data_IF_878809070115
#
_entry.id   IF_878809070115
#
_cell.length_a   1.000
_cell.length_b   1.000
_cell.length_c   1.000
_cell.angle_alpha   90.00
_cell.angle_beta   90.00
_cell.angle_gamma   90.00
#
_symmetry.space_group_name_H-M   'P 1'
#
loop_
_entity.id
_entity.type
_entity.pdbx_description
1 polymer ?
#
# COMPACT_ATOMS: atom_id res chain seq x y z
N UNK A 1 -6.25 7.62 -10.42
CA UNK A 1 -6.18 8.71 -9.18
C UNK A 1 -5.70 10.03 -9.17
N UNK A 2 -6.54 11.05 -10.95
CA UNK A 2 -6.22 12.58 -10.55
C UNK A 2 -7.36 13.39 -9.80
N UNK A 3 -8.43 12.62 -9.34
CA UNK A 3 -9.36 13.43 -8.29
C UNK A 3 -9.22 12.75 -7.07
N UNK A 4 -8.64 12.38 -6.76
CA UNK A 4 -8.37 11.94 -5.30
C UNK A 4 -7.19 13.49 -4.85
N UNK A 5 -8.05 13.03 -3.78
CA UNK A 5 -7.34 14.37 -1.93
C UNK A 5 -6.24 13.95 -1.82
N UNK A 6 -5.01 14.98 -0.82
CA UNK A 6 -4.41 14.01 -0.28
C UNK A 6 -3.03 13.67 -1.63
N UNK A 7 -3.15 14.15 -3.07
CA UNK A 7 -1.91 13.96 -3.58
C UNK A 7 -0.83 14.76 -3.28
N UNK A 8 -0.96 16.22 -2.59
CA UNK A 8 0.08 16.91 -1.96
C UNK A 8 1.50 15.82 -1.31
N UNK A 9 0.23 15.10 -0.54
CA UNK A 9 1.62 14.56 0.57
C UNK A 9 2.00 13.49 -0.18
N UNK A 10 1.97 12.65 -1.25
CA UNK A 10 2.57 11.70 -2.33
C UNK A 10 3.86 12.65 -2.79
N UNK A 11 3.56 13.39 -3.37
CA UNK A 11 4.45 14.86 -3.89
C UNK A 11 5.25 14.96 -2.76
N UNK A 12 5.18 15.23 -1.52
CA UNK A 12 5.95 15.79 -1.07
C UNK A 12 7.17 14.42 -0.76
N UNK A 13 6.01 13.11 -0.50
CA UNK A 13 6.88 12.02 -0.17
C UNK A 13 7.98 11.88 -1.40
N UNK A 14 7.91 11.57 -2.72
CA UNK A 14 8.25 11.79 -4.01
C UNK A 14 9.32 12.81 -3.79
N UNK A 15 9.13 13.74 -3.07
CA UNK A 15 10.04 14.94 -3.04
C UNK A 15 11.45 14.57 -1.79
N UNK A 16 11.17 13.82 -1.03
CA UNK A 16 11.99 13.28 0.10
C UNK A 16 12.66 11.72 -0.03
N UNK A 17 12.67 11.44 -1.40
CA UNK A 17 13.14 10.22 -1.58
C UNK A 17 14.84 11.04 -2.05
N UNK A 18 15.76 9.97 -1.11
CA UNK A 18 17.05 10.50 -1.39
C UNK A 18 17.74 9.57 -2.36
N UNK A 19 17.46 8.30 -2.91
CA UNK A 19 18.13 7.12 -3.15
C UNK A 19 16.79 6.79 -4.99
N UNK A 20 17.16 6.42 -5.52
CA UNK A 20 16.55 6.05 -6.55
C UNK A 20 15.96 4.69 -6.39
N UNK A 21 16.50 3.98 -5.72
CA UNK A 21 15.69 2.67 -4.96
C UNK A 21 13.92 3.39 -4.08
N UNK A 22 14.43 4.21 -3.56
CA UNK A 22 13.79 4.69 -2.37
C UNK A 22 11.69 5.29 -3.65
N UNK A 23 12.42 6.08 -4.95
CA UNK A 23 11.76 6.76 -5.88
C UNK A 23 11.29 5.27 -6.18
N UNK A 24 11.94 4.33 -7.18
CA UNK A 24 11.62 3.36 -7.60
C UNK A 24 10.24 2.29 -6.65
N UNK A 25 10.69 2.34 -5.28
CA UNK A 25 9.51 1.71 -4.65
C UNK A 25 8.32 2.39 -4.47
N UNK A 26 8.34 3.65 -4.43
CA UNK A 26 6.90 4.31 -4.39
C UNK A 26 6.59 4.49 -5.81
N UNK A 27 7.04 4.65 -6.97
CA UNK A 27 6.82 4.16 -8.13
C UNK A 27 5.84 3.55 -8.29
N UNK A 28 6.30 2.34 -8.46
CA UNK A 28 5.95 0.88 -8.35
C UNK A 28 4.66 0.80 -7.10
N UNK A 29 4.47 1.36 -6.07
CA UNK A 29 3.53 1.42 -5.60
C UNK A 29 2.36 1.87 -5.72
N UNK A 30 2.58 3.62 -6.08
CA UNK A 30 1.47 4.20 -6.61
C UNK A 30 0.84 3.13 -8.39
N UNK A 31 1.88 2.76 -9.18
CA UNK A 31 1.32 2.10 -10.62
C UNK A 31 0.54 0.99 -9.89
N UNK A 32 0.73 -0.11 -8.68
CA UNK A 32 -0.02 -1.00 -8.35
C UNK A 32 -1.63 -0.37 -7.87
N UNK A 33 -1.58 0.81 -7.12
CA UNK A 33 -2.35 1.36 -7.27
C UNK A 33 -3.45 2.11 -8.32
N UNK A 34 -2.73 2.62 -9.53
CA UNK A 34 -3.51 3.74 -10.42
C UNK A 34 -3.62 1.95 -11.19
N UNK A 35 -3.04 0.80 -11.55
CA UNK A 35 -3.81 0.09 -12.35
C UNK A 35 -5.11 -0.37 -11.59
N UNK A 36 -5.01 -0.86 -10.06
CA UNK A 36 -6.34 -1.29 -9.81
C UNK A 36 -7.51 -0.13 -10.35
N UNK A 37 -7.06 1.42 -10.15
CA UNK A 37 -8.29 2.46 -10.52
C UNK A 37 -8.73 2.07 -12.20
N UNK A 38 -7.71 1.93 -13.13
CA UNK A 38 -7.81 1.82 -14.16
C UNK A 38 -8.96 0.67 -14.81
N UNK A 39 -8.50 -0.74 -13.79
CA UNK A 39 -9.17 -1.76 -14.39
C UNK A 39 -10.45 -1.60 -13.35
N UNK A 40 -11.03 -0.72 -12.65
CA UNK A 40 -12.13 -0.87 -12.02
C UNK A 40 -12.35 -1.64 -10.75
N UNK A 41 -11.19 -2.16 -10.41
CA UNK A 41 -11.00 -3.12 -9.42
C UNK A 41 -11.48 -2.29 -7.77
N UNK A 42 -11.34 -0.52 -8.38
CA UNK A 42 -10.81 0.38 -7.08
C UNK A 42 -11.50 1.18 -7.59
N UNK A 43 -12.41 2.19 -6.79
CA UNK A 43 -12.54 3.77 -7.46
C UNK A 43 -11.77 5.02 -5.95
N UNK A 44 -10.75 5.16 -6.01
CA UNK A 44 -9.74 5.97 -5.06
C UNK A 44 -9.91 7.26 -4.83
N UNK A 45 -11.06 7.73 -4.17
CA UNK A 45 -11.00 9.05 -3.14
C UNK A 45 -9.72 10.39 -2.63
N UNK A 46 -9.35 9.35 -1.86
CA UNK A 46 -8.18 10.12 -1.45
C UNK A 46 -6.53 9.23 -1.34
N UNK A 47 -5.97 10.25 -1.17
CA UNK A 47 -4.28 9.28 -0.81
C UNK A 47 -3.81 9.40 0.38
N UNK A 48 -2.95 8.71 0.88
CA UNK A 48 -2.45 8.99 2.26
C UNK A 48 -0.93 8.65 1.80
N UNK A 49 -0.05 9.15 3.26
CA UNK A 49 1.59 8.60 3.46
C UNK A 49 1.13 8.01 4.70
N UNK A 50 1.32 6.79 4.56
CA UNK A 50 1.60 5.61 6.29
C UNK A 50 3.43 5.09 5.79
N UNK A 51 4.07 6.49 6.74
CA UNK A 51 5.22 6.41 6.97
C UNK A 51 6.30 6.24 5.28
N UNK A 52 6.79 5.76 5.29
CA UNK A 52 6.89 5.51 3.79
C UNK A 52 6.34 4.77 2.35
N UNK A 53 4.98 4.26 3.01
CA UNK A 53 4.32 3.56 1.59
C UNK A 53 2.80 4.82 1.16
N UNK A 54 3.03 4.44 0.31
CA UNK A 54 1.55 5.75 -0.06
C UNK A 54 0.78 4.53 0.43
N UNK A 55 -0.61 5.25 1.07
CA UNK A 55 -1.99 4.19 0.97
C UNK A 55 -2.95 5.36 0.24
N UNK A 56 -3.94 4.42 -0.27
CA UNK A 56 -5.35 5.02 -1.52
C UNK A 56 -6.21 4.65 -0.43
N UNK A 57 -7.35 5.03 -0.08
CA UNK A 57 -8.93 5.35 0.25
C UNK A 57 -9.47 4.89 -0.72
N UNK A 58 -10.45 3.87 -1.01
CA UNK A 58 -11.47 3.79 -2.04
C UNK A 58 -12.42 4.30 -1.89
N UNK A 59 -13.78 4.51 -2.21
CA UNK A 59 -14.98 4.81 -2.57
C UNK A 59 -16.17 4.16 -1.64
N UNK A 60 -15.36 3.34 -1.49
CA UNK A 60 -16.16 2.05 -0.26
C UNK A 60 -15.44 1.93 0.91
N UNK A 61 -14.39 3.44 1.15
CA UNK A 61 -14.09 3.20 2.26
C UNK A 61 -12.69 2.14 2.98
N UNK A 62 -12.72 1.43 2.02
CA UNK A 62 -11.67 0.59 2.20
C UNK A 62 -10.06 1.43 1.96
N UNK A 63 -8.99 0.96 2.75
CA UNK A 63 -7.55 1.48 2.63
C UNK A 63 -7.03 0.59 1.86
N UNK A 64 -6.20 0.75 0.60
CA UNK A 64 -5.30 -0.11 0.20
C UNK A 64 -3.61 0.66 -0.05
N UNK A 65 -3.15 -0.36 1.04
CA UNK A 65 -1.79 -0.07 0.62
C UNK A 65 -0.64 -1.01 -0.20
N UNK A 66 -0.05 -0.72 -0.84
CA UNK A 66 0.87 -1.66 -1.89
C UNK A 66 1.78 -2.00 -1.31
N UNK A 67 2.35 -3.16 -1.41
CA UNK A 67 3.73 -3.59 -0.68
C UNK A 67 4.67 -4.00 -1.90
N UNK A 68 5.15 -3.24 -3.20
CA UNK A 68 5.67 -3.86 -3.96
C UNK A 68 7.32 -4.38 -3.50
N UNK A 69 6.68 -6.07 -3.18
CA UNK A 69 8.02 -6.57 -2.24
C UNK A 69 7.94 -8.23 -3.06
N UNK A 70 9.53 -8.83 -3.53
CA UNK A 70 9.40 -10.17 -3.58
C UNK A 70 8.63 -11.15 -2.77
N UNK A 71 8.81 -10.70 -1.20
CA UNK A 71 8.64 -11.50 0.15
C UNK A 71 8.52 -10.38 1.30
N UNK A 72 7.61 -11.16 2.17
CA UNK A 72 7.01 -10.56 3.01
C UNK A 72 7.44 -11.78 4.22
N UNK A 73 8.41 -11.54 5.32
CA UNK A 73 8.38 -12.25 6.19
C UNK A 73 8.13 -11.69 8.00
N UNK A 74 7.04 -12.11 8.72
CA UNK A 74 6.69 -11.66 9.87
C UNK A 74 7.79 -10.85 10.77
N UNK A 75 8.30 -9.62 10.75
CA UNK A 75 8.76 -8.88 12.00
C UNK A 75 8.59 -8.24 12.90
N UNK A 76 8.96 -7.89 14.00
CA UNK A 76 8.49 -6.69 14.57
C UNK A 76 7.91 -5.00 13.95
N UNK A 77 9.17 -5.05 13.02
CA UNK A 77 8.93 -4.22 12.03
C UNK A 77 7.54 -3.97 11.34
N UNK A 78 6.92 -5.47 10.81
CA UNK A 78 6.08 -5.73 9.73
C UNK A 78 4.69 -5.52 10.61
N UNK A 79 4.60 -6.45 12.07
CA UNK A 79 3.76 -6.72 13.46
C UNK A 79 3.22 -5.26 13.90
N UNK A 80 4.41 -3.98 13.92
CA UNK A 80 4.60 -2.67 14.22
C UNK A 80 3.37 -2.22 13.17
N UNK A 81 4.29 -1.73 11.73
CA UNK A 81 3.18 -1.65 10.49
C UNK A 81 1.91 -1.45 10.43
N UNK A 82 1.87 -3.33 10.94
CA UNK A 82 0.32 -3.56 10.97
C UNK A 82 -0.68 -3.21 12.01
N UNK A 83 -0.43 -2.92 12.99
CA UNK A 83 -0.84 -2.62 14.05
C UNK A 83 -0.84 -1.24 14.40
N UNK A 84 -0.71 -0.20 13.11
CA UNK A 84 -0.52 0.90 13.99
C UNK A 84 -1.91 1.83 14.26
N UNK A 85 -1.68 2.79 14.94
CA UNK A 85 -3.42 3.65 15.17
C UNK A 85 -3.82 4.41 14.37
N UNK A 86 -3.00 4.93 13.26
CA UNK A 86 -3.04 5.84 12.00
C UNK A 86 -3.14 5.60 11.48
N UNK A 87 -3.45 4.14 11.04
CA UNK A 87 -4.20 3.16 9.93
C UNK A 87 -5.89 3.11 10.05
N UNK A 88 -6.21 3.51 11.36
CA UNK A 88 -7.65 3.43 11.53
C UNK A 88 -8.45 2.38 11.45
N UNK A 89 -9.65 2.20 11.87
CA UNK A 89 -10.58 1.06 12.22
C UNK A 89 -11.07 0.48 10.53
N UNK A 90 -11.12 1.28 9.42
CA UNK A 90 -11.51 0.82 7.96
C UNK A 90 -10.82 -0.01 7.50
N UNK A 91 -11.85 -0.75 7.02
CA UNK A 91 -11.03 -2.27 6.34
C UNK A 91 -9.92 -2.13 5.54
N UNK A 92 -8.83 -2.84 5.82
CA UNK A 92 -7.84 -2.76 4.88
C UNK A 92 -7.21 -4.20 4.13
N UNK A 93 -6.13 -3.30 3.25
CA UNK A 93 -5.54 -4.62 2.06
C UNK A 93 -4.56 -4.21 1.74
N UNK A 94 -3.91 -4.96 2.29
CA UNK A 94 -2.51 -5.62 1.50
C UNK A 94 -2.49 -5.84 0.47
N UNK A 95 -1.74 -5.11 -1.14
CA UNK A 95 -1.70 -5.42 -2.21
C UNK A 95 -0.39 -5.78 -2.20
N UNK A 96 0.10 -7.41 -2.51
CA UNK A 96 0.88 -7.49 -2.50
C UNK A 96 1.31 -7.96 -4.06
N UNK A 97 2.82 -7.69 -4.33
CA UNK A 97 3.59 -9.05 -5.48
C UNK A 97 4.01 -10.11 -5.25
N UNK A 98 4.69 -10.17 -4.13
CA UNK A 98 5.42 -11.21 -4.27
C UNK A 98 4.47 -12.43 -3.16
N UNK A 99 5.66 -13.07 -2.36
CA UNK A 99 4.77 -14.05 -1.32
C UNK A 99 4.98 -13.73 -0.22
N UNK A 100 3.86 -13.78 0.48
CA UNK A 100 4.01 -14.07 2.68
C UNK A 100 4.51 -15.03 2.43
N UNK A 101 5.31 -15.07 4.14
CA UNK A 101 5.61 -16.44 4.55
C UNK A 101 4.42 -16.72 5.57
N UNK A 102 4.40 -18.08 5.45
CA UNK A 102 3.36 -18.33 6.67
C UNK A 102 3.24 -17.82 7.87
N UNK A 103 3.62 -17.46 8.29
CA UNK A 103 3.81 -16.42 9.74
C UNK A 103 3.28 -14.95 8.89
N UNK A 104 3.51 -14.32 8.46
CA UNK A 104 3.25 -13.28 8.29
C UNK A 104 1.91 -13.12 7.29
N UNK A 105 1.24 -13.60 6.31
CA UNK A 105 -0.05 -13.99 6.45
C UNK A 105 -1.27 -13.95 7.43
N UNK A 106 -0.76 -15.48 8.56
CA UNK A 106 -1.10 -15.16 9.46
C UNK A 106 -1.27 -14.16 10.65
N UNK A 107 -0.68 -13.06 10.65
CA UNK A 107 0.08 -11.94 11.50
C UNK A 107 -0.81 -11.13 10.81
N UNK A 108 -0.72 -10.48 9.45
CA UNK A 108 -1.13 -9.67 9.09
C UNK A 108 -3.01 -10.08 8.93
N UNK A 109 -3.23 -11.31 8.89
CA UNK A 109 -4.95 -11.45 8.77
C UNK A 109 -5.13 -11.35 10.36
N UNK A 110 -4.51 -11.43 11.33
CA UNK A 110 -4.97 -11.42 12.86
C UNK A 110 -5.15 -9.76 13.27
N UNK A 111 -4.15 -8.84 12.28
CA UNK A 111 -4.04 -7.27 12.33
C UNK A 111 -5.00 -6.95 11.73
N UNK A 112 -6.28 -7.78 11.28
CA UNK A 112 -7.17 -7.20 10.67
C UNK A 112 -7.32 -6.95 9.40
N UNK A 113 -6.38 -7.29 8.23
CA UNK A 113 -6.16 -6.87 7.23
C UNK A 113 -6.16 -7.99 6.21
N UNK A 114 -7.26 -7.57 5.14
CA UNK A 114 -7.04 -8.60 4.05
C UNK A 114 -5.71 -8.77 2.94
N UNK A 115 -5.48 -9.85 2.51
CA UNK A 115 -4.28 -9.62 1.71
C UNK A 115 -5.11 -10.20 -0.13
N UNK A 116 -4.02 -8.98 -1.00
CA UNK A 116 -4.51 -9.49 -1.81
C UNK A 116 -3.15 -10.01 -3.22
N UNK A 117 -3.05 -10.46 -3.67
CA UNK A 117 -1.76 -10.78 -4.76
C UNK A 117 -1.98 -9.87 -5.83
N UNK A 118 -1.47 -9.26 -6.13
CA UNK A 118 -1.40 -8.42 -7.43
C UNK A 118 -0.26 -8.57 -8.60
N UNK A 119 -0.07 -8.26 -9.78
CA UNK A 119 0.98 -8.72 -10.61
C UNK A 119 1.96 -7.26 -10.27
N UNK A 120 2.97 -7.41 -10.38
CA UNK A 120 4.78 -6.16 -10.38
C UNK A 120 3.88 -5.73 -11.27
N UNK A 121 3.98 -3.89 -11.63
CA UNK A 121 3.91 -2.77 -12.46
C UNK A 121 4.98 -3.32 -13.56
N UNK A 122 4.44 -3.62 -14.65
CA UNK A 122 5.52 -3.70 -15.81
C UNK A 122 5.66 -2.21 -15.93
N UNK A 123 7.07 -1.41 -16.42
CA UNK A 123 7.83 -0.75 -16.49
C UNK A 123 7.31 -0.34 -18.02
#
# INVERSE_FOLDING_TARGET
MPKASGRGDVVRLANACETPEQAEFLISGLAILAERERTGKASYVSLKVLGRLPGATAATGELNVPAPVDHVTWTDEVAGFAQRDDLGTAPKVLLHTGRLSGAAASGTLAAGWTTIAVAYPSR
#
